data_IF_352829631276
#
_entry.id   IF_352829631276
#
_cell.length_a   1.000
_cell.length_b   1.000
_cell.length_c   1.000
_cell.angle_alpha   90.00
_cell.angle_beta   90.00
_cell.angle_gamma   90.00
#
_symmetry.space_group_name_H-M   'P 1'
#
loop_
_entity.id
_entity.type
_entity.pdbx_description
1 polymer ?
#
# COMPACT_ATOMS: atom_id res chain seq x y z
N UNK A 1 4.13 19.42 8.73
CA UNK A 1 5.61 19.47 8.91
C UNK A 1 6.02 18.78 7.34
N UNK A 2 6.59 19.63 6.63
CA UNK A 2 7.09 19.53 5.42
C UNK A 2 8.28 18.14 5.09
N UNK A 3 7.79 16.96 4.85
CA UNK A 3 8.72 16.05 4.64
C UNK A 3 9.80 16.32 3.47
N UNK A 4 10.77 15.59 4.23
CA UNK A 4 11.90 16.11 3.16
C UNK A 4 11.98 15.53 1.66
N UNK A 5 12.28 15.68 0.51
CA UNK A 5 12.21 15.13 -0.91
C UNK A 5 12.10 13.92 -1.10
N UNK A 6 13.39 13.51 -0.56
CA UNK A 6 13.44 11.74 -0.83
C UNK A 6 12.34 11.25 0.14
N UNK A 7 11.95 11.33 1.15
CA UNK A 7 10.88 10.76 2.20
C UNK A 7 9.24 11.22 0.68
N UNK A 8 8.86 12.29 0.19
CA UNK A 8 7.91 11.96 -0.45
C UNK A 8 7.75 11.44 -1.76
N UNK A 9 9.58 11.08 -2.19
CA UNK A 9 9.36 10.03 -3.62
C UNK A 9 9.33 8.43 -2.76
N UNK A 10 10.08 8.43 -1.86
CA UNK A 10 9.48 6.91 -1.55
C UNK A 10 8.12 6.82 -1.08
N UNK A 11 6.99 7.24 -1.05
CA UNK A 11 5.93 7.66 -0.15
C UNK A 11 5.29 7.17 -1.94
N UNK A 12 5.29 8.13 -3.04
CA UNK A 12 5.40 8.13 -4.65
C UNK A 12 5.61 6.25 -4.89
N UNK A 13 6.69 6.16 -4.51
CA UNK A 13 7.14 4.51 -5.13
C UNK A 13 6.26 3.60 -4.28
N UNK A 14 6.17 3.69 -3.17
CA UNK A 14 5.30 2.52 -2.56
C UNK A 14 3.93 2.81 -3.23
N UNK A 15 3.52 3.83 -3.20
CA UNK A 15 2.16 3.85 -4.05
C UNK A 15 1.98 3.61 -5.30
N UNK A 16 2.60 3.77 -6.35
CA UNK A 16 3.20 2.73 -7.36
C UNK A 16 3.06 1.76 -7.43
N UNK A 17 3.21 0.90 -6.31
CA UNK A 17 2.98 -0.48 -6.15
C UNK A 17 2.00 -0.74 -6.39
N UNK A 18 1.12 -0.34 -5.32
CA UNK A 18 -0.63 -0.62 -5.07
C UNK A 18 -1.31 -0.14 -6.49
N UNK A 19 -1.16 1.04 -7.00
CA UNK A 19 -1.45 1.21 -8.05
C UNK A 19 -1.36 0.12 -9.59
N UNK A 20 -0.24 -0.32 -9.82
CA UNK A 20 0.10 -1.76 -10.70
C UNK A 20 -0.76 -2.32 -10.22
N UNK A 21 -0.74 -3.37 -8.56
CA UNK A 21 -1.81 -4.00 -8.04
C UNK A 21 -2.77 -3.66 -8.73
N UNK A 22 -3.75 -2.83 -8.33
CA UNK A 22 -5.25 -2.43 -8.47
C UNK A 22 -5.30 -2.84 -10.13
N UNK A 23 -4.41 -2.07 -10.88
CA UNK A 23 -4.55 -2.54 -12.84
C UNK A 23 -4.64 -3.63 -12.66
N UNK A 24 -4.20 -4.43 -12.63
CA UNK A 24 -3.90 -5.97 -13.03
C UNK A 24 -5.01 -6.48 -12.20
N UNK A 25 -6.05 -6.39 -11.10
CA UNK A 25 -7.06 -6.47 -10.46
C UNK A 25 -8.36 -6.15 -11.57
N UNK A 26 -8.31 -4.90 -12.00
CA UNK A 26 -9.09 -4.64 -13.07
C UNK A 26 -8.90 -5.13 -14.24
N UNK A 27 -7.71 -5.75 -14.76
CA UNK A 27 -7.97 -6.01 -16.24
C UNK A 27 -8.61 -7.84 -16.13
N UNK A 28 -8.25 -8.32 -15.26
CA UNK A 28 -9.26 -9.53 -14.61
C UNK A 28 -10.58 -9.59 -14.44
N UNK A 29 -10.91 -8.17 -14.28
CA UNK A 29 -12.45 -7.73 -13.58
C UNK A 29 -12.25 -8.47 -11.87
N UNK A 30 -11.40 -7.94 -11.51
CA UNK A 30 -11.14 -8.34 -10.34
C UNK A 30 -11.60 -7.06 -8.96
N UNK A 31 -12.53 -7.02 -7.93
CA UNK A 31 -12.42 -5.68 -7.19
C UNK A 31 -11.53 -6.33 -5.87
N UNK A 32 -10.44 -5.96 -5.65
CA UNK A 32 -10.05 -6.31 -4.49
C UNK A 32 -10.47 -5.45 -3.12
N UNK A 33 -11.12 -6.16 -2.64
CA UNK A 33 -11.61 -5.59 -1.05
C UNK A 33 -10.57 -6.70 -0.10
N UNK A 34 -9.54 -6.73 0.57
CA UNK A 34 -9.23 -7.58 1.71
C UNK A 34 -9.18 -6.54 2.82
N UNK A 35 -9.62 -7.84 3.75
CA UNK A 35 -10.30 -7.35 5.19
C UNK A 35 -8.98 -7.30 5.90
N UNK A 36 -7.73 -7.67 5.25
CA UNK A 36 -6.49 -7.59 5.99
C UNK A 36 -5.29 -7.53 4.79
N UNK A 37 -4.13 -7.01 5.22
CA UNK A 37 -3.01 -6.87 4.35
C UNK A 37 -1.75 -7.10 5.24
N UNK A 38 -1.08 -8.48 5.10
CA UNK A 38 0.29 -8.64 5.48
C UNK A 38 1.45 -8.16 4.62
N UNK A 39 2.53 -7.07 5.17
CA UNK A 39 2.73 -6.62 4.22
C UNK A 39 3.84 -5.94 5.79
N UNK A 40 5.34 -5.82 5.29
CA UNK A 40 6.52 -5.49 6.55
C UNK A 40 6.34 -4.45 7.21
N UNK A 41 6.49 -3.86 7.97
CA UNK A 41 6.03 -3.12 9.17
C UNK A 41 6.75 -1.60 8.84
N UNK A 42 7.15 -1.24 7.53
CA UNK A 42 7.86 0.13 7.22
C UNK A 42 6.51 0.84 6.95
N UNK A 43 6.67 2.15 8.04
CA UNK A 43 5.95 3.23 7.94
C UNK A 43 4.92 3.86 7.11
N UNK A 44 5.89 3.83 5.73
CA UNK A 44 5.59 4.53 4.67
C UNK A 44 4.76 3.30 3.68
N UNK A 45 5.42 1.76 3.52
CA UNK A 45 4.28 1.03 2.29
C UNK A 45 3.08 1.07 3.12
N UNK A 46 2.61 1.08 5.09
CA UNK A 46 1.40 1.24 5.63
C UNK A 46 0.80 2.29 4.97
N UNK A 47 0.91 3.55 5.04
CA UNK A 47 0.61 4.66 4.69
C UNK A 47 0.14 4.57 3.34
N UNK A 48 1.17 3.97 2.70
CA UNK A 48 0.49 4.30 1.32
C UNK A 48 -0.87 3.30 1.10
N UNK A 49 -0.75 2.09 1.93
CA UNK A 49 -1.82 1.25 1.63
C UNK A 49 -3.17 1.35 2.36
N UNK A 50 -3.08 2.25 3.43
CA UNK A 50 -4.40 3.24 3.67
C UNK A 50 -4.70 3.82 3.14
N UNK A 51 -3.89 4.48 2.50
CA UNK A 51 -4.82 6.19 1.51
C UNK A 51 -5.05 5.33 -0.04
N UNK A 52 -4.81 4.07 -0.12
CA UNK A 52 -4.83 3.63 -1.15
C UNK A 52 -6.31 2.77 -1.24
N UNK A 53 -6.40 2.19 -0.41
CA UNK A 53 -6.82 0.47 0.14
C UNK A 53 -7.95 1.34 0.81
N UNK A 54 -7.65 2.10 1.90
CA UNK A 54 -8.98 2.56 2.43
C UNK A 54 -8.33 2.29 3.93
N UNK A 55 -8.75 3.41 5.25
CA UNK A 55 -8.19 3.15 6.76
C UNK A 55 -8.90 1.84 7.29
N UNK A 56 -10.33 1.25 6.81
CA UNK A 56 -10.80 -0.02 7.78
C UNK A 56 -10.08 -1.40 7.32
N UNK A 57 -9.20 -1.13 6.35
CA UNK A 57 -8.04 -2.72 5.99
C UNK A 57 -7.15 -2.74 7.39
N UNK A 58 -7.19 -4.07 7.71
CA UNK A 58 -6.27 -4.84 9.11
C UNK A 58 -4.62 -4.74 8.19
N UNK A 59 -4.02 -3.84 8.79
CA UNK A 59 -2.65 -4.11 8.36
C UNK A 59 -1.97 -5.02 9.18
N UNK A 60 -1.01 -6.46 9.11
CA UNK A 60 -0.31 -7.37 9.94
C UNK A 60 0.74 -7.30 9.64
N UNK A 61 2.10 -7.70 10.15
CA UNK A 61 3.18 -7.65 10.10
C UNK A 61 3.60 -9.07 8.88
N UNK A 62 4.31 -8.48 8.09
CA UNK A 62 4.95 -10.14 7.26
C UNK A 62 5.87 -10.88 8.29
N UNK A 63 6.32 -11.85 8.59
CA UNK A 63 6.44 -12.66 9.15
C UNK A 63 7.58 -13.68 8.56
N UNK A 64 7.27 -13.69 7.18
CA UNK A 64 8.38 -14.15 5.98
C UNK A 64 9.50 -13.10 6.16
N UNK A 65 10.02 -13.53 5.94
CA UNK A 65 11.37 -12.37 5.87
C UNK A 65 12.03 -13.68 5.05
#
# INVERSE_FOLDING_TARGET
>A
TNGSPLRNQIINDCGNVFNIILEKFAIISLKPCPRALNIDFEKSVINASKNILGNQIKIQGCFYH
#
